data_IF_347104591392
#
_entry.id   IF_347104591392
#
_cell.length_a   1.000
_cell.length_b   1.000
_cell.length_c   1.000
_cell.angle_alpha   90.00
_cell.angle_beta   90.00
_cell.angle_gamma   90.00
#
_symmetry.space_group_name_H-M   'P 1'
#
loop_
_entity.id
_entity.type
_entity.pdbx_description
1 polymer ?
#
# COMPACT_ATOMS: atom_id res chain seq x y z
N UNK A 1 -28.57 -16.76 35.25
CA UNK A 1 -27.72 -16.93 34.35
C UNK A 1 -27.22 -15.66 33.68
N UNK A 2 -26.35 -15.32 33.93
CA UNK A 2 -25.59 -14.24 33.30
C UNK A 2 -25.80 -13.65 31.57
N UNK A 3 -26.22 -12.94 31.09
CA UNK A 3 -27.02 -13.37 29.58
C UNK A 3 -25.59 -12.89 29.01
N UNK A 4 -25.06 -13.97 27.91
CA UNK A 4 -23.99 -13.43 27.11
C UNK A 4 -24.68 -12.22 26.32
N UNK A 5 -23.37 -11.23 26.17
CA UNK A 5 -24.13 -10.49 25.22
C UNK A 5 -23.83 -10.73 23.83
N UNK A 6 -24.55 -10.67 23.07
CA UNK A 6 -24.08 -11.30 21.33
C UNK A 6 -23.83 -9.75 20.28
N UNK A 7 -22.41 -10.18 19.72
CA UNK A 7 -21.46 -9.67 19.26
C UNK A 7 -21.48 -9.68 17.64
N UNK A 8 -22.69 -9.28 16.93
CA UNK A 8 -22.22 -9.50 15.17
C UNK A 8 -21.05 -8.76 14.72
N UNK A 9 -20.50 -9.38 13.83
CA UNK A 9 -19.16 -8.71 12.66
C UNK A 9 -19.53 -8.85 11.35
N UNK A 10 -20.03 -7.83 10.73
CA UNK A 10 -19.89 -7.45 9.50
C UNK A 10 -18.65 -7.48 8.66
N UNK A 11 -18.64 -8.81 8.03
CA UNK A 11 -17.66 -9.14 7.51
C UNK A 11 -16.09 -10.28 7.68
N UNK A 12 -15.91 -10.74 6.98
CA UNK A 12 -14.99 -12.24 7.43
C UNK A 12 -13.85 -12.07 6.69
N UNK A 13 -13.28 -10.58 6.65
CA UNK A 13 -11.51 -10.43 6.49
C UNK A 13 -10.92 -10.43 7.42
N UNK A 14 -9.53 -10.32 7.09
CA UNK A 14 -8.61 -10.16 8.73
C UNK A 14 -8.84 -9.73 9.90
N UNK A 15 -9.72 -8.13 9.78
CA UNK A 15 -10.31 -7.58 10.81
C UNK A 15 -11.00 -8.33 11.30
N UNK A 16 -12.31 -8.59 10.63
CA UNK A 16 -13.62 -9.10 11.34
C UNK A 16 -13.17 -10.70 11.75
N UNK A 17 -11.99 -11.59 11.30
CA UNK A 17 -12.25 -12.97 12.05
C UNK A 17 -11.28 -12.56 13.30
N UNK A 18 -10.21 -11.58 13.21
CA UNK A 18 -9.33 -11.46 13.99
C UNK A 18 -10.31 -10.44 15.75
N UNK A 19 -11.07 -9.68 15.11
CA UNK A 19 -12.09 -8.99 16.35
C UNK A 19 -13.17 -10.30 16.50
N UNK A 20 -13.24 -11.14 16.18
CA UNK A 20 -14.35 -12.46 16.41
C UNK A 20 -13.84 -13.13 17.26
N UNK A 21 -12.61 -13.94 17.59
CA UNK A 21 -11.92 -14.49 18.07
C UNK A 21 -11.68 -13.72 19.69
N UNK A 22 -11.48 -12.01 19.54
CA UNK A 22 -11.32 -11.40 21.04
C UNK A 22 -12.50 -11.28 21.31
N UNK A 23 -13.59 -11.08 20.80
CA UNK A 23 -14.82 -11.11 21.42
C UNK A 23 -15.22 -12.44 21.85
N UNK A 24 -15.10 -13.38 21.92
CA UNK A 24 -15.69 -14.72 21.89
C UNK A 24 -14.74 -15.17 22.96
N UNK A 25 -13.27 -14.54 22.90
CA UNK A 25 -12.32 -15.19 24.05
C UNK A 25 -13.31 -13.93 25.77
N UNK A 26 -13.44 -12.93 25.14
CA UNK A 26 -14.10 -12.58 26.06
C UNK A 26 -15.48 -12.27 26.83
N UNK A 27 -15.95 -13.96 26.62
CA UNK A 27 -17.31 -14.42 26.64
C UNK A 27 -18.74 -13.93 26.16
N UNK A 28 -18.49 -13.46 24.70
CA UNK A 28 -19.73 -12.92 23.91
C UNK A 28 -20.11 -13.93 23.15
N UNK A 29 -21.29 -14.27 22.99
CA UNK A 29 -21.56 -14.73 21.45
C UNK A 29 -21.42 -14.13 20.50
N UNK A 30 -20.81 -14.57 19.31
CA UNK A 30 -20.37 -14.12 18.55
C UNK A 30 -20.95 -14.34 17.02
N UNK A 31 -21.55 -13.81 15.94
CA UNK A 31 -21.49 -14.11 14.34
C UNK A 31 -20.81 -13.20 13.82
N UNK A 32 -20.35 -13.99 12.90
CA UNK A 32 -19.78 -13.21 11.69
C UNK A 32 -20.66 -13.43 10.33
N UNK A 33 -20.84 -12.42 9.93
CA UNK A 33 -21.24 -12.74 8.71
C UNK A 33 -20.19 -12.35 7.34
N UNK A 34 -20.20 -12.83 6.29
CA UNK A 34 -19.69 -13.04 5.53
C UNK A 34 -20.14 -12.72 3.55
N UNK A 35 -20.45 -12.13 2.65
CA UNK A 35 -20.95 -12.12 1.49
C UNK A 35 -20.10 -13.08 0.74
N UNK A 36 -19.22 -13.28 1.13
CA UNK A 36 -18.35 -14.60 -0.09
C UNK A 36 -18.56 -15.69 0.13
N UNK A 37 -18.04 -17.08 -0.52
CA UNK A 37 -18.42 -18.21 -0.13
C UNK A 37 -17.20 -18.53 0.69
N UNK A 38 -16.10 -17.98 0.90
CA UNK A 38 -14.90 -17.89 1.95
C UNK A 38 -14.45 -16.57 2.91
N UNK A 39 -13.96 -17.37 3.88
CA UNK A 39 -13.27 -16.25 4.72
C UNK A 39 -11.77 -15.66 3.91
N UNK A 40 -11.44 -14.41 4.76
CA UNK A 40 -10.03 -13.92 4.21
C UNK A 40 -9.73 -13.74 2.76
N UNK A 41 -10.25 -14.09 1.54
CA UNK A 41 -10.46 -13.44 0.21
C UNK A 41 -9.12 -12.31 0.06
N UNK A 42 -9.58 -11.02 0.58
CA UNK A 42 -8.22 -10.62 0.73
C UNK A 42 -7.15 -10.95 0.87
N UNK A 43 -6.97 -11.46 2.29
CA UNK A 43 -5.53 -11.76 2.56
C UNK A 43 -5.27 -12.76 2.06
N UNK A 44 -5.77 -13.18 1.42
CA UNK A 44 -5.70 -15.01 0.98
C UNK A 44 -4.39 -13.83 -0.58
N UNK A 45 -4.54 -12.58 -1.27
CA UNK A 45 -4.10 -12.92 -2.39
C UNK A 45 -2.70 -11.39 -2.22
N UNK A 46 -2.69 -10.90 -0.43
CA UNK A 46 -1.80 -9.99 -0.08
C UNK A 46 -0.34 -10.39 0.31
N UNK A 47 0.45 -9.88 -0.12
CA UNK A 47 1.80 -10.49 -0.21
C UNK A 47 2.43 -11.69 -1.46
N UNK A 48 1.59 -11.37 -2.52
CA UNK A 48 1.50 -11.88 -3.71
C UNK A 48 1.30 -13.22 -3.32
N UNK A 49 0.13 -13.88 -2.24
CA UNK A 49 -0.36 -14.80 -1.66
C UNK A 49 0.62 -15.50 -0.55
N UNK A 50 1.48 -15.03 0.06
CA UNK A 50 2.31 -15.02 1.31
C UNK A 50 1.74 -14.42 2.50
N UNK A 51 0.93 -13.46 2.49
CA UNK A 51 0.56 -12.46 3.59
C UNK A 51 1.41 -12.13 4.21
N UNK A 52 1.94 -10.72 4.00
CA UNK A 52 2.55 -10.06 4.91
C UNK A 52 2.07 -9.65 6.53
N UNK A 53 2.00 -10.45 7.22
CA UNK A 53 1.17 -10.50 8.37
C UNK A 53 1.46 -8.77 9.60
N UNK A 54 2.58 -8.34 9.29
CA UNK A 54 2.89 -7.50 9.91
C UNK A 54 4.20 -6.69 9.96
N UNK A 55 5.02 -5.54 10.25
CA UNK A 55 6.33 -5.35 10.10
C UNK A 55 6.93 -5.45 11.90
N UNK A 56 8.15 -6.08 11.96
CA UNK A 56 9.10 -6.27 12.95
C UNK A 56 9.85 -5.21 13.38
N UNK A 57 9.62 -3.81 13.11
CA UNK A 57 9.97 -2.63 13.64
C UNK A 57 9.40 -2.25 14.68
N UNK A 58 10.45 -1.26 15.22
CA UNK A 58 9.59 -0.75 16.73
C UNK A 58 8.28 -0.21 16.35
N UNK A 59 7.35 0.24 18.03
CA UNK A 59 6.21 0.42 17.77
C UNK A 59 6.34 2.23 17.16
N UNK A 60 7.07 3.08 17.92
CA UNK A 60 7.37 4.02 16.87
C UNK A 60 7.36 4.81 15.82
N UNK A 61 8.44 3.28 15.29
CA UNK A 61 8.24 3.88 13.58
C UNK A 61 7.26 3.16 12.64
N UNK A 62 6.19 2.61 13.76
CA UNK A 62 5.06 2.58 12.97
C UNK A 62 4.23 3.91 12.78
N UNK A 63 4.55 4.32 13.69
CA UNK A 63 3.54 5.68 13.68
C UNK A 63 4.93 7.11 12.32
N UNK A 64 5.94 6.51 12.69
CA UNK A 64 6.12 7.36 11.48
C UNK A 64 6.21 7.07 9.88
N UNK A 65 6.00 5.74 9.71
CA UNK A 65 5.01 5.46 8.65
C UNK A 65 3.66 5.95 8.42
N UNK A 66 2.86 6.45 9.49
CA UNK A 66 1.42 6.51 8.96
C UNK A 66 1.32 8.05 8.11
N UNK A 67 0.72 7.86 7.18
CA UNK A 67 0.61 9.46 6.41
C UNK A 67 -0.15 10.43 6.91
N UNK A 68 -1.00 10.06 7.84
CA UNK A 68 -2.02 10.93 8.28
C UNK A 68 -2.85 10.58 9.28
N UNK A 69 -3.50 11.10 10.61
CA UNK A 69 -4.03 11.10 11.66
C UNK A 69 -3.34 10.07 12.66
N UNK A 70 -2.17 10.03 13.14
CA UNK A 70 -1.24 9.24 13.64
C UNK A 70 -1.75 8.74 15.11
N UNK A 71 -1.97 9.64 15.60
CA UNK A 71 -2.44 9.85 17.45
C UNK A 71 -3.21 8.94 17.03
N UNK A 72 -4.21 8.98 16.31
CA UNK A 72 -5.89 8.20 16.44
C UNK A 72 -5.46 6.71 16.87
N UNK A 73 -4.18 6.13 16.17
CA UNK A 73 -4.02 5.34 16.12
C UNK A 73 -3.37 4.65 17.29
N UNK A 74 -2.71 5.76 18.62
CA UNK A 74 -2.09 5.30 19.59
C UNK A 74 -3.01 4.28 20.70
N UNK A 75 -3.97 4.60 20.96
CA UNK A 75 -4.42 3.24 21.80
C UNK A 75 -4.27 2.23 21.19
N UNK A 76 -4.68 1.94 19.50
CA UNK A 76 -4.61 0.27 19.04
C UNK A 76 -3.45 0.06 19.30
N UNK A 77 -2.06 1.04 18.78
CA UNK A 77 -1.09 0.32 18.56
C UNK A 77 -0.09 0.01 19.65
N UNK A 78 -0.96 0.28 20.83
CA UNK A 78 0.01 0.23 22.88
C UNK A 78 -0.64 -0.40 22.93
N UNK A 79 -2.05 -0.93 22.73
CA UNK A 79 -2.97 -1.64 22.71
C UNK A 79 -2.79 -3.22 22.56
N UNK A 80 -2.42 -3.25 21.59
CA UNK A 80 -1.86 -4.64 20.86
C UNK A 80 -0.85 -4.46 19.94
N UNK A 81 0.53 -4.43 19.88
CA UNK A 81 1.34 -4.04 19.39
C UNK A 81 1.68 -4.89 18.40
N UNK A 82 2.36 -4.75 17.41
CA UNK A 82 3.11 -5.53 16.01
C UNK A 82 3.52 -6.81 16.71
N UNK A 83 4.51 -6.69 17.79
CA UNK A 83 4.76 -8.27 18.65
C UNK A 83 3.82 -8.61 19.03
N UNK A 84 2.70 -8.32 19.92
CA UNK A 84 1.50 -8.82 19.97
C UNK A 84 0.98 -9.68 18.61
N UNK A 85 1.02 -9.09 17.70
CA UNK A 85 0.64 -9.74 16.54
C UNK A 85 1.33 -11.04 16.40
N UNK A 86 2.51 -11.04 16.17
CA UNK A 86 3.63 -11.68 16.24
C UNK A 86 3.57 -12.92 16.88
N UNK A 87 3.56 -13.09 18.37
CA UNK A 87 3.51 -13.75 19.71
C UNK A 87 1.67 -14.38 19.13
N UNK A 88 1.00 -13.57 18.87
CA UNK A 88 -0.53 -14.50 18.60
C UNK A 88 -0.96 -15.31 17.99
N UNK A 89 -0.19 -15.28 16.23
CA UNK A 89 0.53 -16.01 15.96
C UNK A 89 1.11 -17.03 15.72
N UNK A 90 2.31 -16.83 16.78
CA UNK A 90 3.32 -18.46 17.18
C UNK A 90 2.31 -19.01 18.21
N UNK A 91 1.99 -18.35 19.21
CA UNK A 91 1.15 -19.07 20.04
C UNK A 91 -0.38 -20.31 19.66
N UNK A 92 -0.83 -19.57 17.73
CA UNK A 92 -1.67 -20.44 17.52
C UNK A 92 -1.02 -21.42 16.61
N UNK A 93 0.38 -21.65 17.15
CA UNK A 93 1.20 -22.93 15.98
C UNK A 93 1.36 -22.44 14.62
N UNK A 94 1.49 -20.94 14.70
CA UNK A 94 2.09 -20.80 13.00
C UNK A 94 3.52 -20.05 13.14
N UNK A 95 4.41 -20.24 12.70
CA UNK A 95 5.73 -20.13 12.53
C UNK A 95 5.91 -19.19 11.77
N UNK A 96 6.74 -18.04 12.28
CA UNK A 96 6.87 -16.61 10.94
C UNK A 96 8.04 -16.48 11.12
N UNK A 97 8.53 -15.82 10.25
CA UNK A 97 10.00 -15.35 10.01
C UNK A 97 9.90 -13.68 9.36
N UNK A 98 11.18 -13.18 9.46
CA UNK A 98 11.12 -11.57 9.59
C UNK A 98 12.33 -11.32 8.02
N UNK A 99 12.01 -10.85 7.10
CA UNK A 99 12.91 -10.92 5.46
C UNK A 99 13.16 -9.20 6.09
N UNK A 100 14.05 -8.63 4.47
CA UNK A 100 14.18 -7.62 4.91
C UNK A 100 13.05 -6.44 4.71
N UNK A 101 13.84 -5.06 5.66
CA UNK A 101 12.51 -4.39 5.73
C UNK A 101 12.10 -4.50 6.72
N UNK A 102 11.66 -5.78 8.04
CA UNK A 102 11.61 -6.07 8.80
C UNK A 102 9.60 -6.89 8.60
N UNK A 103 9.95 -6.95 7.45
CA UNK A 103 8.47 -7.67 6.80
C UNK A 103 8.12 -9.10 7.12
N UNK A 104 7.31 -9.11 7.90
CA UNK A 104 6.89 -10.65 8.71
C UNK A 104 6.06 -11.25 8.12
N UNK A 105 6.28 -12.80 7.64
CA UNK A 105 5.25 -13.42 6.90
C UNK A 105 5.36 -14.84 7.32
N UNK A 106 4.86 -15.69 6.93
CA UNK A 106 4.39 -16.92 7.77
C UNK A 106 5.74 -18.08 6.90
N UNK A 107 6.48 -18.40 7.64
CA UNK A 107 7.67 -19.63 7.16
C UNK A 107 7.33 -20.21 5.86
N UNK A 108 6.01 -20.80 6.29
CA UNK A 108 5.42 -21.71 4.36
C UNK A 108 5.54 -21.30 3.44
N UNK A 109 5.67 -19.09 3.86
CA UNK A 109 4.91 -18.25 2.51
C UNK A 109 3.76 -18.61 1.73
N UNK A 110 2.80 -19.21 2.33
CA UNK A 110 1.53 -19.23 2.34
C UNK A 110 0.25 -18.91 3.17
N UNK A 111 -0.47 -17.72 2.57
CA UNK A 111 -1.44 -16.93 3.14
C UNK A 111 -2.43 -17.72 3.30
N UNK A 112 -2.79 -19.19 3.13
CA UNK A 112 -3.72 -19.92 3.22
C UNK A 112 -3.54 -20.56 5.03
N UNK A 113 -2.18 -20.49 5.19
CA UNK A 113 -1.87 -21.16 6.66
C UNK A 113 -2.41 -19.86 7.64
N UNK A 114 -2.11 -18.53 7.42
CA UNK A 114 -2.87 -17.49 8.10
C UNK A 114 -4.22 -17.94 8.57
N UNK A 115 -4.71 -17.49 7.09
CA UNK A 115 -6.21 -17.93 7.26
C UNK A 115 -7.07 -19.24 7.70
N UNK A 116 -6.31 -20.43 7.53
CA UNK A 116 -6.75 -21.52 8.86
C UNK A 116 -6.41 -21.50 10.02
N UNK A 117 -5.34 -20.50 10.81
CA UNK A 117 -4.75 -20.46 11.69
C UNK A 117 -5.96 -19.67 12.18
N UNK A 118 -6.38 -18.68 11.96
CA UNK A 118 -7.42 -18.05 12.23
C UNK A 118 -8.95 -18.59 12.51
N UNK A 119 -9.67 -19.08 11.36
CA UNK A 119 -10.61 -20.52 11.15
C UNK A 119 -10.44 -21.58 12.16
N UNK A 120 -9.15 -22.03 12.58
CA UNK A 120 -8.97 -22.85 13.67
C UNK A 120 -9.30 -22.35 15.19
N UNK A 121 -8.84 -21.06 15.42
CA UNK A 121 -9.36 -20.38 16.31
C UNK A 121 -10.09 -19.85 16.35
N UNK A 122 -11.28 -19.73 15.20
CA UNK A 122 -12.42 -19.02 15.37
C UNK A 122 -13.33 -19.99 15.73
N UNK A 123 -13.23 -21.35 15.75
CA UNK A 123 -13.97 -22.62 16.07
C UNK A 123 -13.24 -22.68 17.35
N UNK A 124 -12.48 -23.22 17.49
CA UNK A 124 -12.30 -23.16 18.93
C UNK A 124 -12.82 -22.00 19.77
N UNK A 125 -12.50 -20.98 19.59
CA UNK A 125 -13.61 -19.80 20.84
C UNK A 125 -15.62 -20.21 20.20
N UNK A 126 -15.87 -20.92 19.63
CA UNK A 126 -17.55 -21.04 18.75
C UNK A 126 -17.61 -20.12 18.35
N UNK A 127 -17.20 -18.96 17.50
CA UNK A 127 -17.55 -18.30 16.32
C UNK A 127 -18.60 -18.89 15.35
N UNK A 128 -19.79 -18.02 15.32
CA UNK A 128 -20.72 -18.55 14.50
C UNK A 128 -20.21 -18.33 12.79
N UNK A 129 -19.77 -18.53 12.55
CA UNK A 129 -19.39 -18.38 10.64
C UNK A 129 -20.52 -18.52 9.92
N UNK A 130 -20.99 -17.20 8.94
CA UNK A 130 -22.28 -17.50 8.09
C UNK A 130 -21.68 -16.99 6.98
N UNK A 131 -21.44 -18.01 5.81
CA UNK A 131 -20.98 -17.33 4.25
C UNK A 131 -22.15 -16.84 3.43
N UNK A 132 -22.00 -16.44 2.19
CA UNK A 132 -23.12 -16.42 1.07
C UNK A 132 -23.90 -15.18 2.41
N UNK A 133 -23.82 -14.39 3.31
CA UNK A 133 -24.33 -13.87 4.08
C UNK A 133 -24.33 -12.31 4.15
N UNK A 134 -25.17 -11.77 2.98
CA UNK A 134 -24.88 -10.30 2.95
C UNK A 134 -25.52 -9.59 3.80
N UNK A 135 -25.18 -8.28 4.26
CA UNK A 135 -25.42 -7.82 5.36
C UNK A 135 -26.22 -6.18 4.36
N UNK A 136 -27.18 -5.98 4.52
CA UNK A 136 -27.84 -4.62 3.71
C UNK A 136 -27.95 -3.85 4.29
N UNK A 137 -28.23 -3.21 5.88
CA UNK A 137 -28.68 -2.88 6.78
C UNK A 137 -27.53 -2.97 8.32
N UNK A 138 -27.40 -1.67 8.95
CA UNK A 138 -27.55 -1.83 10.50
C UNK A 138 -28.65 -1.03 10.93
N UNK A 139 -29.10 -1.97 11.61
CA UNK A 139 -30.34 -1.54 12.49
C UNK A 139 -30.28 -1.24 13.72
N UNK A 140 -30.91 0.03 14.54
CA UNK A 140 -30.72 0.88 15.04
C UNK A 140 -31.88 1.32 16.16
N UNK A 141 -31.97 1.42 16.85
CA UNK A 141 -33.06 1.13 18.23
C UNK A 141 -32.04 2.25 19.08
N UNK A 142 -33.12 3.73 19.20
CA UNK A 142 -32.86 5.16 19.82
C UNK A 142 -31.30 5.36 19.80
N UNK A 143 -30.62 5.48 18.51
CA UNK A 143 -29.53 5.68 18.06
C UNK A 143 -28.48 4.45 18.89
N UNK A 144 -28.89 3.38 18.91
CA UNK A 144 -27.93 2.22 19.30
C UNK A 144 -28.21 0.91 18.37
N UNK A 145 -26.89 0.65 17.99
CA UNK A 145 -26.89 -0.69 17.15
C UNK A 145 -27.59 -1.72 17.65
N UNK A 146 -28.78 -2.52 16.64
CA UNK A 146 -29.10 -3.44 17.89
C UNK A 146 -29.06 -4.40 16.86
N UNK A 147 -28.90 -4.49 16.05
CA UNK A 147 -28.83 -6.23 14.78
C UNK A 147 -27.92 -5.47 13.62
N UNK A 148 -28.72 -6.68 12.71
CA UNK A 148 -28.37 -6.78 11.07
C UNK A 148 -29.69 -6.96 10.51
N UNK A 149 -29.98 -6.45 8.91
CA UNK A 149 -31.16 -6.56 8.49
C UNK A 149 -30.04 -7.34 6.69
N UNK A 150 -29.99 -9.03 6.56
CA UNK A 150 -30.08 -8.91 5.01
C UNK A 150 -29.68 -8.85 4.12
N UNK A 151 -29.83 -9.29 2.77
CA UNK A 151 -30.06 -8.81 1.64
C UNK A 151 -30.99 -9.32 1.60
N UNK A 152 -31.15 -10.89 2.10
CA UNK A 152 -32.86 -11.77 2.13
C UNK A 152 -33.50 -11.18 2.93
N UNK A 153 -33.71 -9.97 3.66
CA UNK A 153 -34.36 -9.46 4.35
C UNK A 153 -34.52 -10.12 6.05
N UNK A 154 -33.90 -11.20 6.02
CA UNK A 154 -33.62 -11.96 7.60
C UNK A 154 -33.01 -10.97 8.36
N UNK A 155 -33.47 -10.66 9.42
CA UNK A 155 -32.82 -9.62 10.94
C UNK A 155 -32.55 -10.91 11.70
N UNK A 156 -31.25 -9.92 12.26
CA UNK A 156 -30.68 -10.47 13.17
C UNK A 156 -30.14 -9.60 14.21
N UNK A 157 -31.00 -9.41 15.72
CA UNK A 157 -30.55 -8.81 16.71
C UNK A 157 -29.00 -9.26 17.31
N UNK A 158 -28.37 -8.01 18.06
CA UNK A 158 -27.45 -7.88 18.77
C UNK A 158 -27.48 -6.68 19.81
N UNK A 159 -26.10 -6.94 20.83
CA UNK A 159 -25.94 -5.92 21.75
C UNK A 159 -25.14 -4.91 21.21
N UNK A 160 -24.25 -5.51 20.36
CA UNK A 160 -23.25 -4.72 19.47
C UNK A 160 -22.92 -5.32 18.06
N UNK A 161 -22.38 -4.17 16.84
CA UNK A 161 -22.29 -4.56 15.95
C UNK A 161 -20.44 -3.83 15.23
N UNK A 162 -19.83 -4.63 15.16
CA UNK A 162 -18.41 -4.25 14.45
C UNK A 162 -18.52 -4.64 12.93
N UNK A 163 -18.33 -3.33 11.66
CA UNK A 163 -18.06 -3.56 10.93
C UNK A 163 -16.57 -3.15 10.30
N UNK A 164 -16.37 -4.56 9.71
CA UNK A 164 -14.84 -4.92 8.86
C UNK A 164 -14.93 -5.33 8.03
N UNK A 165 -15.94 -4.60 7.15
CA UNK A 165 -16.00 -4.53 5.72
C UNK A 165 -15.01 -4.60 4.83
N UNK A 166 -13.86 -4.31 5.42
CA UNK A 166 -12.74 -3.47 4.41
C UNK A 166 -12.72 -2.37 3.72
N UNK A 167 -12.24 -1.51 2.41
CA UNK A 167 -12.48 -0.27 2.04
C UNK A 167 -13.58 -0.42 0.42
N UNK A 168 -12.23 0.09 -0.16
CA UNK A 168 -12.84 0.41 -1.84
C UNK A 168 -11.58 -0.50 -2.53
N UNK A 169 -10.32 -1.08 -2.20
CA UNK A 169 -9.12 -1.81 -2.92
C UNK A 169 -9.40 -2.95 -3.23
N UNK A 170 -9.55 -3.68 -4.02
CA UNK A 170 -9.66 -5.02 -4.66
C UNK A 170 -10.70 -5.48 -4.66
N UNK A 171 -12.11 -4.94 -5.22
CA UNK A 171 -13.28 -4.95 -5.34
C UNK A 171 -14.35 -6.39 -5.50
N UNK A 172 -13.27 -7.25 -6.10
CA UNK A 172 -13.41 -8.93 -6.21
C UNK A 172 -13.35 -9.50 -5.07
N UNK A 173 -12.87 -8.98 -4.19
CA UNK A 173 -12.40 -9.68 -2.42
C UNK A 173 -13.92 -9.22 -1.77
N UNK A 174 -14.43 -8.64 -2.44
CA UNK A 174 -15.85 -8.35 -1.56
C UNK A 174 -15.66 -6.47 -0.29
N UNK A 175 -14.58 -5.69 -0.74
CA UNK A 175 -14.35 -4.42 -0.72
C UNK A 175 -14.77 -4.13 -1.04
N UNK A 176 -16.24 -3.42 -1.79
CA UNK A 176 -17.01 -2.85 -1.93
C UNK A 176 -17.48 -0.91 -1.61
N UNK A 177 -17.06 -0.68 0.01
CA UNK A 177 -17.24 0.30 -0.03
C UNK A 177 -18.75 0.37 1.11
N UNK A 178 -19.06 -0.97 1.03
CA UNK A 178 -20.33 -1.34 2.34
C UNK A 178 -19.96 -0.56 3.86
N UNK A 179 -19.28 -0.44 4.17
CA UNK A 179 -18.80 0.34 5.42
C UNK A 179 -18.96 1.45 5.50
N UNK A 180 -18.52 2.32 4.56
CA UNK A 180 -18.50 4.06 4.31
C UNK A 180 -20.20 4.03 4.17
N UNK A 181 -21.15 3.46 3.34
CA UNK A 181 -22.43 3.33 3.43
C UNK A 181 -23.45 3.04 4.78
N UNK A 182 -22.63 2.21 5.50
CA UNK A 182 -23.33 2.01 6.65
C UNK A 182 -23.04 2.62 7.92
N UNK A 183 -21.77 3.71 7.41
CA UNK A 183 -21.21 4.72 8.68
C UNK A 183 -22.44 6.12 8.48
N UNK A 184 -22.66 6.06 6.40
CA UNK A 184 -23.30 7.28 6.56
C UNK A 184 -24.95 7.08 6.93
N UNK A 185 -25.32 5.90 6.77
CA UNK A 185 -26.82 5.49 6.72
C UNK A 185 -26.64 5.29 8.71
N UNK A 186 -26.18 5.41 9.55
CA UNK A 186 -25.98 5.22 10.73
C UNK A 186 -25.64 6.67 11.48
N UNK A 187 -25.39 7.88 10.75
CA UNK A 187 -25.38 9.39 10.87
C UNK A 187 -23.74 9.35 10.95
N UNK A 188 -22.85 8.75 10.88
CA UNK A 188 -21.53 9.20 10.90
C UNK A 188 -21.27 9.87 9.82
N UNK A 189 -20.21 10.96 10.08
CA UNK A 189 -19.45 11.78 8.97
C UNK A 189 -18.77 10.89 7.88
N UNK A 190 -18.67 10.78 6.81
CA UNK A 190 -17.44 9.70 6.37
C UNK A 190 -16.68 10.76 4.81
N UNK A 191 -15.30 11.12 5.19
CA UNK A 191 -14.37 11.98 4.59
C UNK A 191 -14.62 11.19 3.27
N UNK A 192 -13.62 11.75 2.39
CA UNK A 192 -14.21 11.72 1.00
C UNK A 192 -12.46 10.56 0.93
N UNK A 193 -12.80 9.42 0.22
CA UNK A 193 -12.21 8.23 -0.18
C UNK A 193 -10.94 9.09 -1.27
N UNK A 194 -9.90 8.70 -0.75
CA UNK A 194 -8.45 9.02 -1.85
C UNK A 194 -7.94 7.92 -2.22
N UNK A 195 -6.95 7.47 -3.66
CA UNK A 195 -6.35 6.40 -3.87
C UNK A 195 -4.81 6.62 -2.93
N UNK A 196 -4.59 6.01 -2.53
CA UNK A 196 -3.35 5.56 -1.90
C UNK A 196 -2.51 4.35 -1.87
N UNK A 197 -1.36 4.31 -2.00
CA UNK A 197 -0.29 3.34 -2.83
C UNK A 197 -0.76 2.78 -3.92
N UNK A 198 -0.84 4.23 -5.20
CA UNK A 198 -1.07 3.92 -6.45
C UNK A 198 -0.35 4.41 -6.99
N UNK A 199 0.21 3.62 -8.22
CA UNK A 199 0.91 4.20 -9.67
C UNK A 199 0.36 5.70 -9.74
N UNK A 200 1.43 6.76 -10.39
CA UNK A 200 1.27 8.03 -10.80
C UNK A 200 0.88 8.24 -12.62
N UNK A 201 0.29 8.95 -13.03
CA UNK A 201 -0.12 9.18 -14.13
C UNK A 201 1.37 10.59 -14.45
N UNK A 202 1.70 10.51 -15.66
CA UNK A 202 2.50 11.64 -16.11
C UNK A 202 1.93 12.46 -17.44
N UNK A 203 2.00 13.66 -17.56
CA UNK A 203 2.49 14.34 -18.85
C UNK A 203 2.78 13.90 -19.90
N UNK A 204 4.36 13.77 -19.25
CA UNK A 204 5.27 13.40 -20.63
C UNK A 204 4.98 12.41 -22.16
N UNK A 205 4.50 13.04 -23.19
CA UNK A 205 4.74 12.05 -23.79
C UNK A 205 6.10 11.14 -24.53
N UNK A 206 7.20 10.92 -23.84
CA UNK A 206 8.64 10.31 -23.81
C UNK A 206 8.28 8.99 -22.87
N UNK A 207 7.42 9.15 -21.78
CA UNK A 207 7.37 7.65 -20.62
C UNK A 207 6.82 6.58 -21.17
N UNK A 208 6.14 6.44 -22.08
CA UNK A 208 6.04 5.40 -22.84
C UNK A 208 7.14 4.55 -23.63
N UNK A 209 7.92 5.08 -24.02
CA UNK A 209 9.38 4.92 -24.21
C UNK A 209 9.83 4.01 -23.70
N UNK A 210 9.77 4.16 -22.19
CA UNK A 210 10.47 3.31 -21.20
C UNK A 210 9.87 2.50 -20.65
N UNK A 211 8.48 1.85 -20.81
CA UNK A 211 7.57 1.43 -20.07
C UNK A 211 8.37 -0.20 -19.84
N UNK A 212 8.33 -0.72 -18.63
CA UNK A 212 9.13 -1.68 -18.18
C UNK A 212 10.69 -1.78 -17.55
N UNK A 213 11.07 -0.31 -17.53
CA UNK A 213 12.33 -0.17 -17.38
C UNK A 213 11.90 0.39 -15.79
N UNK A 214 12.99 -0.58 -14.66
CA UNK A 214 13.26 -0.76 -13.79
C UNK A 214 14.44 0.11 -13.29
N UNK A 215 14.26 1.40 -12.70
CA UNK A 215 15.38 1.96 -12.00
C UNK A 215 16.03 1.46 -10.43
N UNK A 216 16.79 1.49 -10.11
CA UNK A 216 16.99 0.91 -8.45
C UNK A 216 18.73 2.14 -8.47
N UNK A 217 18.54 2.16 -6.88
CA UNK A 217 19.26 3.15 -6.33
C UNK A 217 19.04 4.78 -7.16
N UNK A 218 17.92 4.97 -6.87
CA UNK A 218 17.64 6.58 -7.35
C UNK A 218 16.55 7.29 -6.56
N UNK A 219 16.92 8.23 -6.42
CA UNK A 219 16.22 9.77 -5.74
C UNK A 219 14.97 10.33 -6.26
N UNK A 220 13.77 10.28 -6.23
CA UNK A 220 12.65 10.73 -6.47
C UNK A 220 12.59 11.63 -5.39
N UNK A 221 12.04 13.12 -6.39
CA UNK A 221 11.43 14.16 -5.52
C UNK A 221 10.64 15.09 -5.92
N UNK A 222 9.42 15.14 -4.81
CA UNK A 222 7.98 15.55 -5.48
C UNK A 222 8.22 16.98 -4.69
N UNK A 223 7.96 18.13 -6.25
CA UNK A 223 7.52 19.39 -5.76
C UNK A 223 6.56 20.12 -5.89
N UNK A 224 5.61 20.88 -5.33
CA UNK A 224 4.96 21.84 -5.69
C UNK A 224 5.47 23.48 -5.15
N UNK A 225 5.34 23.89 -6.55
CA UNK A 225 6.07 25.02 -6.84
C UNK A 225 7.58 24.74 -6.38
N UNK A 226 8.13 25.28 -5.40
CA UNK A 226 9.57 25.56 -5.01
C UNK A 226 9.63 24.76 -3.83
N UNK A 227 8.39 24.18 -2.96
CA UNK A 227 8.40 23.22 -1.88
C UNK A 227 8.43 21.70 -2.12
N UNK A 228 9.00 21.33 -1.52
CA UNK A 228 9.69 19.59 -1.75
C UNK A 228 8.06 18.97 -0.75
N UNK A 229 7.66 18.30 -1.33
CA UNK A 229 6.26 17.18 -0.56
C UNK A 229 6.41 16.20 -0.50
N UNK A 230 7.46 15.75 -1.27
CA UNK A 230 8.11 14.26 -0.96
C UNK A 230 9.32 14.27 -1.61
N UNK A 231 10.08 13.17 -0.73
CA UNK A 231 11.70 13.01 -1.18
C UNK A 231 12.30 11.89 -0.22
N UNK A 232 12.53 10.44 -1.14
CA UNK A 232 12.98 8.81 -0.74
C UNK A 232 13.79 8.71 -2.03
N UNK A 233 14.55 7.68 -1.69
CA UNK A 233 15.96 6.81 -2.06
C UNK A 233 15.48 5.36 -2.56
N UNK A 234 14.84 4.57 -3.50
CA UNK A 234 15.23 3.54 -3.53
C UNK A 234 14.82 3.27 -5.62
N UNK A 235 13.28 2.23 -5.12
CA UNK A 235 13.17 1.91 -7.03
C UNK A 235 11.92 2.36 -7.30
N UNK A 236 11.83 2.46 -8.43
CA UNK A 236 10.72 2.90 -9.36
C UNK A 236 11.40 2.24 -10.70
N UNK A 237 9.39 2.30 -11.90
CA UNK A 237 9.51 1.71 -12.70
C UNK A 237 8.94 2.81 -13.73
N UNK A 238 9.33 2.66 -15.11
CA UNK A 238 8.27 3.02 -15.66
C UNK A 238 7.40 2.58 -16.26
N UNK A 239 5.91 2.72 -16.63
CA UNK A 239 4.96 2.30 -17.44
C UNK A 239 4.24 2.79 -18.44
N UNK A 240 3.69 2.42 -19.09
CA UNK A 240 2.96 3.14 -20.30
C UNK A 240 2.35 4.47 -20.10
N UNK A 241 1.56 4.71 -18.94
CA UNK A 241 0.65 5.57 -18.63
C UNK A 241 1.75 6.82 -17.75
N UNK A 242 2.45 6.42 -16.92
CA UNK A 242 3.62 7.31 -15.65
C UNK A 242 4.62 6.28 -15.69
N UNK A 243 4.62 6.28 -13.83
CA UNK A 243 5.38 5.72 -12.86
C UNK A 243 5.04 4.84 -12.06
N UNK A 244 5.49 4.25 -11.48
CA UNK A 244 5.22 2.67 -10.26
C UNK A 244 6.65 2.33 -9.68
N UNK A 245 6.33 1.64 -8.72
CA UNK A 245 6.95 0.99 -7.97
C UNK A 245 7.32 1.66 -6.34
N UNK A 246 7.96 1.01 -5.62
CA UNK A 246 7.83 1.61 -4.15
C UNK A 246 7.89 2.92 -3.68
N UNK A 247 9.14 3.34 -4.53
CA UNK A 247 8.74 4.59 -4.15
C UNK A 247 7.57 5.48 -4.90
N UNK A 248 7.15 5.48 -6.08
CA UNK A 248 5.88 6.24 -6.26
C UNK A 248 4.64 5.38 -5.77
N UNK A 249 4.75 4.41 -4.91
CA UNK A 249 3.64 4.14 -4.55
C UNK A 249 3.05 4.74 -3.22
N UNK A 250 4.53 5.04 -2.23
CA UNK A 250 4.90 5.76 -0.90
C UNK A 250 4.86 7.29 -1.29
N UNK A 251 5.45 7.69 -2.50
CA UNK A 251 4.78 9.32 -2.92
C UNK A 251 3.27 9.24 -2.95
N UNK A 252 2.51 8.88 -3.60
CA UNK A 252 0.97 8.44 -3.89
C UNK A 252 0.69 8.52 -2.61
N UNK A 253 1.30 8.00 -1.81
CA UNK A 253 0.02 8.09 -0.35
C UNK A 253 0.56 9.23 -0.04
N UNK A 254 1.42 10.13 -0.08
CA UNK A 254 1.91 11.48 0.20
C UNK A 254 1.24 12.55 0.09
N UNK A 255 1.02 12.41 -1.43
CA UNK A 255 0.69 13.96 -2.14
C UNK A 255 -0.64 13.60 -2.64
N UNK A 256 -1.59 12.14 -2.62
CA UNK A 256 -2.66 12.32 -2.83
C UNK A 256 -3.71 13.36 -2.51
N UNK A 257 -3.83 14.33 -1.62
CA UNK A 257 -4.47 15.24 -0.75
C UNK A 257 -3.72 16.58 -1.77
N UNK A 258 -2.75 16.75 -2.69
CA UNK A 258 -2.73 17.49 -3.58
C UNK A 258 -3.07 17.15 -4.34
N UNK A 259 -3.13 16.48 -5.09
CA UNK A 259 -3.42 15.31 -6.53
C UNK A 259 -5.59 16.06 -6.82
N UNK A 260 -5.96 15.42 -5.38
CA UNK A 260 -7.23 15.45 -4.96
C UNK A 260 -7.58 17.14 -5.68
N UNK A 261 -7.20 18.42 -4.88
CA UNK A 261 -7.13 19.56 -5.45
C UNK A 261 -6.71 19.86 -6.38
N UNK A 262 -6.32 19.29 -7.48
CA UNK A 262 -6.12 19.77 -9.09
C UNK A 262 -5.09 20.23 -8.95
N UNK A 263 -4.08 20.55 -7.68
CA UNK A 263 -2.24 21.16 -8.03
C UNK A 263 -1.51 20.27 -8.58
N UNK A 264 -0.98 20.62 -9.24
CA UNK A 264 0.09 20.55 -9.97
C UNK A 264 1.43 20.25 -9.58
N UNK A 265 2.11 18.69 -9.53
CA UNK A 265 3.08 18.57 -8.99
C UNK A 265 4.36 18.05 -10.28
N UNK A 266 5.49 18.49 -9.87
CA UNK A 266 6.83 18.45 -10.37
C UNK A 266 7.23 17.37 -10.06
N UNK A 267 7.79 16.00 -10.58
CA UNK A 267 8.63 14.93 -9.81
C UNK A 267 10.19 14.95 -11.03
N UNK A 268 10.89 15.25 -9.97
CA UNK A 268 12.70 15.04 -10.25
C UNK A 268 13.05 13.78 -10.05
N UNK A 269 14.08 13.56 -11.00
CA UNK A 269 14.41 11.70 -10.84
C UNK A 269 16.08 12.02 -10.75
N UNK A 270 16.54 11.72 -9.35
CA UNK A 270 17.96 12.05 -9.80
C UNK A 270 18.70 10.13 -9.99
N UNK A 271 19.21 10.33 -10.87
CA UNK A 271 19.74 8.34 -11.63
C UNK A 271 20.95 8.29 -10.75
N UNK A 272 21.57 9.02 -10.39
CA UNK A 272 22.90 8.89 -9.63
C UNK A 272 23.39 9.98 -8.11
N UNK A 273 22.00 9.66 -7.53
CA UNK A 273 22.66 10.12 -5.97
C UNK A 273 23.35 10.24 -5.02
N UNK A 274 24.54 9.13 -5.71
CA UNK A 274 25.66 8.70 -4.71
C UNK A 274 26.83 9.87 -5.28
N UNK A 275 26.71 10.33 -6.18
CA UNK A 275 27.65 11.15 -6.95
C UNK A 275 27.15 12.33 -7.00
N UNK A 276 28.34 13.31 -6.48
CA UNK A 276 28.17 15.15 -6.34
C UNK A 276 28.31 15.04 -8.00
N UNK A 277 27.91 16.01 -7.96
CA UNK A 277 27.93 16.93 -9.93
C UNK A 277 28.98 16.83 -9.99
N UNK A 278 30.19 17.77 -9.67
CA UNK A 278 31.98 17.08 -9.65
C UNK A 278 32.10 15.61 -10.33
N UNK A 279 31.95 15.07 -9.26
CA UNK A 279 32.08 13.12 -9.69
C UNK A 279 31.73 13.09 -10.95
N UNK A 280 30.07 13.44 -11.19
CA UNK A 280 29.32 12.84 -12.50
C UNK A 280 29.95 13.67 -13.45
N UNK A 281 30.43 15.02 -13.33
CA UNK A 281 31.08 15.31 -14.62
C UNK A 281 32.90 14.79 -14.87
N UNK A 282 33.42 14.50 -13.77
CA UNK A 282 34.37 13.82 -13.84
C UNK A 282 34.53 12.37 -14.78
N UNK A 283 33.28 11.78 -14.01
CA UNK A 283 32.84 10.62 -14.87
C UNK A 283 32.21 10.22 -16.67
N UNK A 284 32.04 11.76 -16.75
CA UNK A 284 31.30 11.76 -18.21
C UNK A 284 32.43 12.29 -19.23
N UNK A 285 33.37 13.04 -18.60
CA UNK A 285 35.26 13.31 -19.27
C UNK A 285 36.02 12.15 -19.27
N UNK A 286 35.57 11.42 -18.42
CA UNK A 286 36.31 10.14 -18.63
C UNK A 286 35.77 9.25 -19.63
N UNK A 287 34.72 9.09 -19.98
CA UNK A 287 33.81 8.61 -21.24
C UNK A 287 34.26 9.42 -22.25
N UNK A 288 34.13 10.38 -22.79
CA UNK A 288 34.19 11.58 -23.39
C UNK A 288 35.84 11.37 -23.86
N UNK A 289 36.61 11.46 -23.28
CA UNK A 289 38.12 11.28 -23.36
C UNK A 289 38.64 9.87 -24.15
N UNK A 290 38.09 8.62 -23.51
CA UNK A 290 37.80 7.65 -24.28
C UNK A 290 37.41 7.46 -25.72
N UNK A 291 36.76 8.02 -26.25
CA UNK A 291 35.79 8.07 -27.46
C UNK A 291 35.58 9.55 -28.59
N UNK A 292 36.30 10.72 -27.94
CA UNK A 292 36.48 11.78 -28.83
C UNK A 292 36.11 11.80 -30.32
N UNK A 293 36.04 10.96 -30.93
CA UNK A 293 35.69 11.21 -32.59
C UNK A 293 34.14 10.17 -32.38
N UNK A 294 33.52 10.13 -31.86
CA UNK A 294 32.55 9.35 -31.93
C UNK A 294 30.88 10.26 -31.65
N UNK A 295 29.74 10.08 -31.61
CA UNK A 295 29.21 10.33 -31.58
C UNK A 295 28.24 10.53 -30.31
N UNK A 296 27.91 11.65 -30.19
CA UNK A 296 27.16 11.46 -28.45
C UNK A 296 26.11 9.86 -28.01
N UNK A 297 25.51 9.81 -29.29
CA UNK A 297 24.42 8.65 -28.83
C UNK A 297 25.12 7.43 -28.49
N UNK A 298 26.50 7.35 -29.31
CA UNK A 298 27.04 5.93 -29.04
C UNK A 298 27.75 5.90 -27.76
N UNK A 299 28.26 6.86 -27.13
CA UNK A 299 29.15 6.76 -25.97
C UNK A 299 27.96 6.91 -24.95
N UNK A 300 27.16 7.93 -24.98
CA UNK A 300 26.10 8.04 -23.42
C UNK A 300 25.72 7.26 -22.98
N UNK A 301 25.38 6.30 -23.71
CA UNK A 301 24.69 4.68 -23.24
C UNK A 301 25.04 4.03 -22.30
N UNK A 302 26.38 4.33 -22.12
CA UNK A 302 27.26 3.33 -21.04
C UNK A 302 27.19 4.15 -19.46
N UNK A 303 26.14 4.93 -19.68
CA UNK A 303 25.93 5.93 -18.20
C UNK A 303 24.04 5.54 -18.27
N UNK A 304 23.20 5.00 -18.78
CA UNK A 304 22.06 4.53 -18.93
C UNK A 304 21.43 3.62 -19.38
N UNK A 305 20.87 2.62 -19.19
CA UNK A 305 20.11 1.84 -19.30
C UNK A 305 19.77 2.27 -20.86
N UNK A 306 19.43 1.23 -21.67
CA UNK A 306 19.37 1.13 -22.94
C UNK A 306 18.29 2.01 -24.06
N UNK A 307 17.16 1.93 -23.15
CA UNK A 307 15.75 2.64 -22.98
C UNK A 307 15.48 3.36 -22.65
N UNK A 308 16.75 4.14 -21.42
CA UNK A 308 16.54 5.41 -20.87
C UNK A 308 17.41 6.58 -22.25
N UNK A 309 18.25 5.92 -22.64
CA UNK A 309 19.48 6.33 -23.93
C UNK A 309 18.58 7.54 -24.49
N UNK A 310 17.85 6.64 -25.31
CA UNK A 310 16.88 7.96 -26.16
C UNK A 310 16.40 8.90 -25.76
N UNK A 311 15.73 8.86 -24.66
CA UNK A 311 14.53 9.55 -24.11
C UNK A 311 15.71 10.63 -23.67
N UNK A 312 16.95 10.27 -22.95
CA UNK A 312 17.91 11.68 -22.57
C UNK A 312 18.07 11.77 -23.59
N UNK A 313 18.73 11.84 -24.74
CA UNK A 313 18.89 12.76 -26.00
C UNK A 313 18.18 13.53 -26.52
N UNK A 314 16.55 12.68 -26.75
CA UNK A 314 15.99 13.49 -27.17
C UNK A 314 15.25 14.82 -26.10
N UNK A 315 14.92 14.49 -25.01
CA UNK A 315 15.27 15.92 -24.57
C UNK A 315 16.57 16.84 -23.71
N UNK A 316 17.10 16.06 -23.48
CA UNK A 316 19.20 16.83 -23.68
C UNK A 316 19.43 18.04 -24.37
N UNK A 317 20.15 18.66 -24.15
CA UNK A 317 20.61 20.09 -24.83
C UNK A 317 21.45 19.45 -26.10
N UNK A 318 21.98 18.35 -25.94
CA UNK A 318 22.88 17.79 -26.72
C UNK A 318 22.43 16.96 -27.42
N UNK A 319 22.79 17.27 -29.35
CA UNK A 319 22.10 16.27 -30.25
C UNK A 319 23.23 14.95 -30.47
N UNK A 320 21.89 13.88 -30.55
CA UNK A 320 22.92 12.30 -30.68
C UNK A 320 24.12 12.63 -31.46
N UNK A 321 23.60 12.99 -32.64
CA UNK A 321 25.10 12.54 -34.03
C UNK A 321 26.00 14.09 -33.65
N UNK A 322 26.08 14.99 -32.18
CA UNK A 322 27.39 15.86 -31.92
C UNK A 322 28.54 14.92 -31.75
N UNK A 323 29.60 15.17 -32.48
CA UNK A 323 30.61 14.94 -31.79
C UNK A 323 31.03 14.97 -30.77
N UNK A 324 32.01 14.22 -29.73
CA UNK A 324 32.26 14.03 -28.65
C UNK A 324 32.97 15.97 -28.63
N UNK A 325 34.37 15.46 -29.12
CA UNK A 325 35.50 16.68 -28.91
C UNK A 325 34.85 18.14 -29.07
N UNK A 326 33.39 18.09 -29.61
CA UNK A 326 32.42 19.51 -29.79
C UNK A 326 31.44 19.45 -28.93
N UNK A 327 31.49 19.32 -27.89
CA UNK A 327 30.47 19.33 -26.91
C UNK A 327 31.34 20.26 -25.92
N UNK A 328 30.65 21.43 -25.51
CA UNK A 328 31.20 22.18 -24.81
C UNK A 328 31.15 21.97 -23.72
N UNK A 329 31.78 22.68 -22.57
CA UNK A 329 31.74 22.70 -21.24
C UNK A 329 30.24 22.89 -20.98
N UNK A 330 29.62 24.00 -20.92
CA UNK A 330 27.88 24.71 -20.62
C UNK A 330 27.38 23.28 -21.43
N UNK A 331 27.39 22.71 -22.65
CA UNK A 331 26.50 21.75 -23.00
C UNK A 331 26.89 20.81 -22.25
N UNK A 332 27.88 20.36 -21.48
CA UNK A 332 27.81 19.03 -20.89
C UNK A 332 27.30 18.90 -19.61
N UNK A 333 27.22 20.42 -18.82
CA UNK A 333 26.99 20.60 -17.57
C UNK A 333 25.63 20.79 -17.16
N UNK A 334 24.71 21.71 -18.73
CA UNK A 334 23.45 21.58 -18.67
C UNK A 334 22.35 20.60 -18.55
#
# INVERSE_FOLDING_TARGET
>A
RISMNKVIIVGGGAAGMFASIFAAKNGNEVHVFEKNEKLGKKLFITGKGRCNVTNACDVDELFQNMVSNEKFMYSSFYGFTNQDVMDFFENAGLRLKTERGNRVFPVSDHSSDIIHGLERLMKKYHVQIRLHCEVLEILTENGIASGVKLKDHTVYTSDSVIVATGGLSYPTTGSTGDGYRFATETGHKVTECIPSLVPLTTREDYIPLMKGLSLRNVELTIKRGKKTVYQDFGEMMFTHFGITGPLVLSASAKIGKFLQKGEELNAFLDLKPALSHEQLDDRILREFSAAQNKQFKNVIGVLFPSSLTPVIIGIGPISGDKIIHDISRESRLA
#
